data_IF_732208722643
#
_entry.id   IF_732208722643
#
_cell.length_a   1.000
_cell.length_b   1.000
_cell.length_c   1.000
_cell.angle_alpha   90.00
_cell.angle_beta   90.00
_cell.angle_gamma   90.00
#
_symmetry.space_group_name_H-M   'P 1'
#
loop_
_entity.id
_entity.type
_entity.pdbx_description
1 polymer ?
#
# COMPACT_ATOMS: atom_id res chain seq x y z
N UNK A 1 -13.53 -8.64 -13.47
CA UNK A 1 -12.86 -9.79 -14.08
C UNK A 1 -14.20 -9.82 -15.44
N UNK A 2 -13.34 -9.74 -16.38
CA UNK A 2 -14.44 -10.09 -17.75
C UNK A 2 -14.67 -11.58 -18.12
N UNK A 3 -13.87 -12.41 -17.24
CA UNK A 3 -14.22 -14.14 -17.50
C UNK A 3 -13.32 -14.72 -16.54
N UNK A 4 -13.85 -15.91 -16.38
CA UNK A 4 -12.99 -16.54 -14.96
C UNK A 4 -11.35 -16.91 -15.69
N UNK A 5 -10.88 -16.91 -14.28
CA UNK A 5 -9.52 -17.36 -14.69
C UNK A 5 -8.87 -18.31 -13.61
N UNK A 6 -8.10 -19.39 -13.77
CA UNK A 6 -7.77 -20.46 -12.84
C UNK A 6 -6.73 -19.41 -11.92
N UNK A 7 -6.59 -20.31 -10.72
CA UNK A 7 -5.65 -20.00 -9.66
C UNK A 7 -4.09 -19.76 -10.44
N UNK A 8 -2.93 -18.64 -10.04
CA UNK A 8 -1.76 -18.78 -10.66
C UNK A 8 -2.31 -17.75 -12.32
N UNK A 9 -3.17 -17.95 -12.55
CA UNK A 9 -3.06 -17.07 -13.85
C UNK A 9 -2.51 -16.03 -14.44
N UNK A 10 -2.01 -15.21 -15.14
CA UNK A 10 -1.27 -13.80 -15.14
C UNK A 10 -2.74 -13.42 -15.89
N UNK A 11 -3.26 -12.43 -15.09
CA UNK A 11 -4.33 -11.52 -15.55
C UNK A 11 -4.03 -10.34 -16.59
N UNK A 12 -2.81 -9.37 -15.76
CA UNK A 12 -2.55 -7.99 -16.58
C UNK A 12 -1.85 -7.72 -16.22
N UNK A 13 -0.75 -7.01 -16.83
CA UNK A 13 0.34 -6.18 -16.74
C UNK A 13 0.57 -5.24 -15.70
N UNK A 14 1.03 -4.47 -14.57
CA UNK A 14 1.46 -3.49 -14.11
C UNK A 14 2.15 -2.54 -15.05
N UNK A 15 1.96 -1.76 -15.80
CA UNK A 15 2.17 -1.03 -16.80
C UNK A 15 2.20 0.13 -16.37
N UNK A 16 3.65 0.97 -16.41
CA UNK A 16 4.29 2.19 -15.81
C UNK A 16 5.49 2.75 -16.73
N UNK A 17 5.69 3.39 -16.69
CA UNK A 17 7.36 4.07 -17.20
C UNK A 17 8.07 3.74 -15.55
N UNK A 18 9.20 2.99 -16.23
CA UNK A 18 10.00 2.49 -14.86
C UNK A 18 11.39 3.95 -14.64
N UNK A 19 11.20 4.34 -13.79
CA UNK A 19 12.32 5.19 -13.26
C UNK A 19 13.08 4.94 -12.77
N UNK A 20 14.03 5.62 -12.71
CA UNK A 20 15.80 5.26 -12.00
C UNK A 20 15.36 4.85 -10.37
N UNK A 21 16.45 4.39 -10.18
CA UNK A 21 16.81 3.71 -8.30
C UNK A 21 16.54 5.25 -8.01
N UNK A 22 15.88 5.98 -7.30
CA UNK A 22 16.13 6.87 -6.55
C UNK A 22 17.72 7.12 -5.31
N UNK A 23 18.42 7.87 -5.51
CA UNK A 23 19.51 7.81 -4.85
C UNK A 23 19.07 8.23 -3.18
N UNK A 24 19.60 7.26 -2.54
CA UNK A 24 19.38 7.54 -0.92
C UNK A 24 20.31 8.82 -0.97
N UNK A 25 20.18 9.57 0.42
CA UNK A 25 20.96 10.67 0.65
C UNK A 25 21.71 9.71 1.88
N UNK A 26 22.88 10.36 1.40
CA UNK A 26 24.40 9.99 2.04
C UNK A 26 24.22 10.69 3.57
N UNK A 27 24.59 9.83 4.60
CA UNK A 27 24.95 9.91 6.04
C UNK A 27 23.91 11.20 6.66
N UNK A 28 22.74 10.57 7.26
CA UNK A 28 21.96 11.16 8.35
C UNK A 28 20.82 10.88 8.65
N UNK A 29 20.28 10.84 10.11
CA UNK A 29 19.18 10.64 10.95
C UNK A 29 17.99 10.74 9.62
N UNK A 30 17.26 9.63 9.63
CA UNK A 30 16.33 9.46 9.21
C UNK A 30 15.38 10.18 10.15
N UNK A 31 14.93 11.53 9.92
CA UNK A 31 13.98 12.18 10.95
C UNK A 31 12.29 11.51 9.55
N UNK A 32 11.12 12.10 10.41
CA UNK A 32 9.81 11.19 10.08
C UNK A 32 9.39 12.11 9.21
N UNK A 33 9.89 13.27 9.60
CA UNK A 33 9.66 14.23 7.91
C UNK A 33 10.22 13.78 6.50
N UNK A 34 11.81 13.29 6.83
CA UNK A 34 12.17 12.37 5.98
C UNK A 34 11.37 11.50 5.12
N UNK A 35 11.10 10.42 6.80
CA UNK A 35 10.40 9.44 5.92
C UNK A 35 8.71 9.43 5.57
N UNK A 36 8.12 10.54 5.96
CA UNK A 36 6.99 11.00 5.61
C UNK A 36 6.98 11.67 4.09
N UNK A 37 7.99 12.77 3.90
CA UNK A 37 8.43 13.35 2.47
C UNK A 37 8.66 12.04 0.92
N UNK A 38 9.67 11.01 1.91
CA UNK A 38 9.83 9.64 0.77
C UNK A 38 8.45 8.79 1.25
N UNK A 39 7.84 8.84 1.82
CA UNK A 39 6.77 8.27 2.04
C UNK A 39 5.74 8.69 0.93
N UNK A 40 5.94 10.16 0.84
CA UNK A 40 4.74 10.79 0.32
C UNK A 40 5.53 11.18 -1.37
N UNK A 41 6.86 10.97 -1.50
CA UNK A 41 7.21 10.95 -2.90
C UNK A 41 7.20 9.26 -3.41
N UNK A 42 7.06 8.34 -2.66
CA UNK A 42 7.21 7.05 -2.96
C UNK A 42 5.39 6.83 -2.97
N UNK A 43 4.45 7.21 -2.24
CA UNK A 43 3.34 6.89 -2.10
C UNK A 43 2.51 7.77 -3.58
N UNK A 44 3.21 8.04 -4.43
CA UNK A 44 3.25 8.26 -5.85
C UNK A 44 2.12 7.33 -6.04
N UNK A 45 0.62 7.78 -6.18
CA UNK A 45 -0.15 6.79 -6.19
C UNK A 45 -0.21 6.12 -7.86
N UNK A 46 -0.09 4.90 -7.70
CA UNK A 46 -0.02 4.02 -8.68
C UNK A 46 1.80 3.75 -8.86
N UNK A 47 2.53 3.74 -7.49
CA UNK A 47 3.83 3.18 -7.84
C UNK A 47 3.93 1.96 -7.68
N UNK A 48 5.61 1.22 -8.06
CA UNK A 48 5.32 -0.52 -7.70
C UNK A 48 7.02 -0.53 -7.87
N UNK A 49 7.68 -0.57 -6.56
CA UNK A 49 9.12 -0.88 -6.88
C UNK A 49 9.62 -2.62 -7.50
N UNK A 50 10.43 -2.45 -8.55
CA UNK A 50 10.92 -3.69 -8.95
C UNK A 50 11.92 -4.01 -8.43
N UNK A 51 12.51 -5.75 -8.42
CA UNK A 51 13.55 -6.35 -8.11
C UNK A 51 14.81 -5.43 -8.16
N UNK A 52 15.29 -4.69 -8.85
CA UNK A 52 16.54 -4.10 -9.63
C UNK A 52 16.40 -2.76 -8.84
N UNK A 53 15.53 -2.35 -7.74
CA UNK A 53 15.30 -0.79 -7.34
C UNK A 53 14.53 0.29 -8.47
N UNK A 54 14.02 -0.29 -9.17
CA UNK A 54 13.64 0.66 -9.93
C UNK A 54 11.88 0.75 -9.82
N UNK A 55 11.55 2.14 -9.69
CA UNK A 55 9.84 2.06 -9.87
C UNK A 55 9.12 2.03 -11.18
N UNK A 56 8.19 1.25 -10.95
CA UNK A 56 7.36 1.46 -12.13
C UNK A 56 6.08 2.20 -11.80
N UNK A 57 5.92 3.54 -12.34
CA UNK A 57 4.59 4.57 -11.91
C UNK A 57 3.53 4.18 -13.43
N UNK A 58 2.80 3.69 -12.46
CA UNK A 58 1.58 3.45 -13.32
C UNK A 58 0.80 4.46 -14.75
N UNK A 59 0.59 4.89 -15.21
CA UNK A 59 -0.17 5.38 -15.67
C UNK A 59 -1.69 6.01 -15.77
N UNK A 60 -2.18 7.26 -15.17
CA UNK A 60 -3.22 7.36 -14.87
C UNK A 60 -4.41 6.70 -15.62
N UNK A 61 -4.30 6.87 -16.70
CA UNK A 61 -4.76 5.98 -17.93
C UNK A 61 -4.38 4.93 -18.92
N UNK A 62 -4.95 3.96 -19.32
CA UNK A 62 -4.15 3.18 -20.34
C UNK A 62 -5.64 2.45 -21.01
N UNK A 63 -5.57 2.68 -22.55
CA UNK A 63 -6.47 2.25 -23.04
C UNK A 63 -6.67 0.27 -23.62
N UNK A 64 -5.16 -0.06 -22.95
CA UNK A 64 -4.63 -1.24 -23.36
C UNK A 64 -5.19 -2.13 -22.14
N UNK A 65 -6.25 -3.06 -22.24
CA UNK A 65 -6.72 -3.94 -21.09
C UNK A 65 -5.92 -4.98 -20.14
N UNK A 66 -4.68 -5.29 -21.42
CA UNK A 66 -3.49 -6.03 -21.14
C UNK A 66 -2.42 -5.40 -19.97
N UNK A 67 -3.00 -3.95 -19.94
CA UNK A 67 -1.74 -3.35 -19.52
C UNK A 67 -2.32 -2.28 -17.94
N UNK A 68 -3.21 -2.96 -17.52
CA UNK A 68 -4.10 -2.16 -16.53
C UNK A 68 -3.93 -2.29 -14.99
N UNK A 69 -2.98 -3.11 -14.83
CA UNK A 69 -2.46 -3.98 -13.28
C UNK A 69 -2.67 -2.73 -12.49
N UNK A 70 -1.93 -1.72 -12.32
CA UNK A 70 -2.23 -0.41 -11.80
C UNK A 70 -3.92 0.08 -10.92
N UNK A 71 -4.54 -0.32 -11.83
CA UNK A 71 -6.20 -0.22 -11.62
C UNK A 71 -6.92 -1.06 -10.68
N UNK A 72 -6.13 -2.64 -10.05
CA UNK A 72 -6.57 -3.56 -9.10
C UNK A 72 -6.48 -2.35 -8.18
N UNK A 73 -7.52 -2.36 -7.39
CA UNK A 73 -7.93 -1.97 -6.50
C UNK A 73 -7.64 -2.45 -5.05
N UNK A 74 -7.66 -1.73 -4.20
CA UNK A 74 -7.06 -2.24 -2.73
C UNK A 74 -8.04 -3.35 -2.18
N UNK A 75 -8.06 -4.45 -1.74
CA UNK A 75 -9.37 -5.15 -0.68
C UNK A 75 -9.84 -4.58 0.69
N UNK A 76 -9.11 -3.24 0.89
CA UNK A 76 -9.17 -2.76 2.06
C UNK A 76 -8.62 -1.29 2.26
N UNK A 77 -8.79 -0.58 3.30
CA UNK A 77 -7.83 0.95 3.44
C UNK A 77 -7.65 1.09 4.68
N UNK A 78 -6.98 1.91 5.07
CA UNK A 78 -7.02 2.19 6.44
C UNK A 78 -6.71 3.82 6.14
N UNK A 79 -7.78 4.77 7.07
CA UNK A 79 -8.42 6.15 6.60
C UNK A 79 -7.94 6.74 8.15
N UNK A 80 -7.91 8.13 8.08
CA UNK A 80 -7.85 8.81 9.02
C UNK A 80 -9.19 8.45 9.94
N UNK A 81 -10.82 8.58 9.77
CA UNK A 81 -11.77 8.53 10.11
C UNK A 81 -12.60 6.79 11.07
N UNK A 82 -11.62 6.10 10.41
CA UNK A 82 -11.77 4.71 10.63
C UNK A 82 -11.13 4.89 11.92
N UNK A 83 -9.40 5.16 12.13
CA UNK A 83 -8.02 5.32 13.01
C UNK A 83 -8.70 6.17 13.81
N UNK A 84 -9.12 6.83 14.29
CA UNK A 84 -9.85 7.93 15.11
C UNK A 84 -10.94 7.32 15.99
N UNK A 85 -11.60 6.20 15.80
CA UNK A 85 -12.87 5.56 16.37
C UNK A 85 -12.20 4.69 17.05
N UNK A 86 -11.02 3.48 16.03
CA UNK A 86 -10.60 2.86 16.80
C UNK A 86 -9.24 2.47 17.05
N UNK A 87 -8.90 3.17 16.88
CA UNK A 87 -7.64 3.28 17.37
C UNK A 87 -6.10 2.52 16.01
N UNK A 88 -5.36 2.94 15.92
CA UNK A 88 -4.34 2.58 14.85
C UNK A 88 -4.45 0.76 15.13
N UNK A 89 -4.16 0.30 15.80
CA UNK A 89 -3.91 -1.51 15.77
C UNK A 89 -5.54 -1.69 15.39
N UNK A 90 -6.23 -1.49 16.11
CA UNK A 90 -7.88 -1.77 15.48
C UNK A 90 -8.56 -0.90 13.86
N UNK A 91 -7.57 -0.22 13.34
CA UNK A 91 -7.87 -0.08 11.75
C UNK A 91 -6.55 -0.82 11.15
N UNK A 92 -5.26 -1.23 11.78
CA UNK A 92 -5.09 -2.40 10.95
C UNK A 92 -5.32 -3.49 11.00
N UNK A 93 -6.27 -3.83 11.96
CA UNK A 93 -6.50 -5.39 12.44
C UNK A 93 -7.94 -5.61 11.41
N UNK A 94 -8.88 -4.33 11.03
CA UNK A 94 -9.71 -4.12 10.18
C UNK A 94 -9.38 -4.00 8.91
N UNK A 95 -7.72 -3.55 8.50
CA UNK A 95 -7.38 -3.73 6.99
C UNK A 95 -6.97 -4.99 6.79
N UNK A 96 -6.38 -5.87 7.59
CA UNK A 96 -5.81 -7.26 7.06
C UNK A 96 -7.10 -8.06 7.32
N UNK A 97 -8.20 -8.08 8.25
CA UNK A 97 -8.62 -8.98 7.86
C UNK A 97 -10.12 -8.70 6.53
N UNK A 98 -10.22 -7.67 6.19
CA UNK A 98 -10.93 -7.29 4.77
C UNK A 98 -9.89 -7.68 3.15
N UNK A 99 -8.64 -7.88 3.77
CA UNK A 99 -7.24 -8.14 2.81
C UNK A 99 -7.59 -9.57 2.22
N UNK A 100 -7.83 -10.37 3.91
CA UNK A 100 -7.78 -11.89 3.90
C UNK A 100 -9.32 -12.27 3.08
N UNK A 101 -10.48 -11.32 3.84
CA UNK A 101 -11.62 -12.20 2.96
C UNK A 101 -12.32 -11.38 1.17
N UNK A 102 -11.34 -10.59 0.67
CA UNK A 102 -11.36 -9.40 0.10
C UNK A 102 -10.44 -9.97 -1.21
N UNK A 103 -9.15 -10.11 -0.77
CA UNK A 103 -8.02 -10.19 -2.14
C UNK A 103 -8.36 -11.50 -2.68
N UNK A 104 -8.13 -11.27 -3.93
CA UNK A 104 -7.79 -12.41 -4.88
C UNK A 104 -7.15 -12.50 -5.69
N UNK A 105 -6.23 -11.08 -5.86
CA UNK A 105 -5.12 -11.20 -6.65
C UNK A 105 -3.97 -11.12 -6.11
N UNK A 106 -2.46 -11.12 -6.47
CA UNK A 106 -1.22 -10.87 -5.94
C UNK A 106 -0.40 -10.23 -6.89
N UNK A 107 0.22 -9.35 -6.46
CA UNK A 107 1.34 -8.54 -7.35
C UNK A 107 2.53 -9.69 -7.37
N UNK A 108 3.07 -9.92 -8.60
CA UNK A 108 4.36 -10.34 -8.94
C UNK A 108 5.16 -9.32 -9.39
N UNK A 109 6.32 -9.63 -8.67
CA UNK A 109 7.50 -8.86 -9.50
C UNK A 109 8.70 -9.89 -9.85
N UNK A 110 8.74 -9.38 -10.90
CA UNK A 110 10.14 -10.01 -11.20
C UNK A 110 10.70 -10.16 -12.77
N UNK A 111 12.24 -9.70 -12.89
CA UNK A 111 12.79 -9.50 -14.32
C UNK A 111 12.15 -8.43 -14.90
N UNK A 112 12.05 -7.17 -14.34
CA UNK A 112 11.91 -5.65 -14.27
C UNK A 112 10.76 -5.53 -14.90
N UNK A 113 9.54 -6.23 -14.33
CA UNK A 113 7.66 -6.28 -14.79
C UNK A 113 7.39 -6.68 -13.38
N UNK A 114 6.32 -5.64 -12.98
CA UNK A 114 4.90 -5.89 -12.29
C UNK A 114 4.26 -6.95 -13.23
N UNK A 115 3.00 -8.26 -12.36
CA UNK A 115 2.35 -8.48 -13.09
C UNK A 115 1.33 -8.56 -12.14
N UNK A 116 0.13 -9.08 -12.48
CA UNK A 116 -1.28 -9.39 -11.60
C UNK A 116 -1.43 -10.80 -11.88
N UNK A 117 -1.62 -11.33 -11.10
CA UNK A 117 -1.84 -12.73 -10.73
C UNK A 117 -3.07 -13.54 -9.54
N UNK A 118 -3.70 -14.10 -10.53
CA UNK A 118 -4.52 -14.52 -9.37
C UNK A 118 -4.58 -15.26 -8.35
N UNK A 119 -4.70 -15.41 -7.01
CA UNK A 119 -4.70 -15.58 -5.75
C UNK A 119 -5.02 -16.88 -5.48
N UNK A 120 -6.38 -17.22 -6.19
CA UNK A 120 -7.57 -18.04 -6.51
C UNK A 120 -7.74 -17.83 -7.73
N UNK A 121 -8.94 -19.16 -7.78
CA UNK A 121 -10.00 -19.11 -8.73
C UNK A 121 -10.73 -18.05 -9.17
N UNK A 122 -10.84 -17.25 -10.03
CA UNK A 122 -11.79 -15.55 -10.39
C UNK A 122 -12.47 -16.01 -11.13
N UNK A 123 -14.12 -15.85 -10.93
CA UNK A 123 -15.29 -15.83 -11.69
C UNK A 123 -15.14 -14.62 -12.32
N UNK A 124 -16.16 -15.00 -13.99
CA UNK A 124 -16.40 -13.69 -14.64
C UNK A 124 -17.37 -12.66 -13.85
N UNK A 125 -17.45 -11.10 -13.71
CA UNK A 125 -17.73 -10.88 -12.63
C UNK A 125 -17.74 -10.40 -11.37
N UNK A 126 -16.73 -10.91 -10.93
CA UNK A 126 -15.92 -10.34 -9.91
C UNK A 126 -14.83 -9.47 -9.65
N UNK A 127 -14.80 -8.50 -8.75
CA UNK A 127 -14.05 -7.48 -9.08
C UNK A 127 -12.61 -8.01 -9.11
N UNK A 128 -11.59 -7.42 -9.25
CA UNK A 128 -10.14 -7.41 -9.05
C UNK A 128 -9.63 -6.68 -8.34
N UNK A 129 -9.15 -7.82 -6.57
CA UNK A 129 -8.73 -7.02 -5.52
C UNK A 129 -7.26 -7.65 -5.04
N UNK A 130 -6.25 -6.29 -4.34
CA UNK A 130 -5.34 -6.83 -3.77
C UNK A 130 -5.60 -6.30 -2.75
N UNK A 131 -3.82 -6.46 -2.11
CA UNK A 131 -3.48 -6.07 -0.95
C UNK A 131 -2.32 -4.86 -1.36
N UNK A 132 -2.22 -3.26 -0.85
CA UNK A 132 -0.94 -2.87 -1.42
C UNK A 132 -0.20 -2.70 -0.23
N UNK A 133 -0.09 -3.87 0.61
CA UNK A 133 0.02 -3.64 1.71
C UNK A 133 -0.16 -2.38 3.10
N UNK A 134 0.46 -3.16 4.36
CA UNK A 134 0.09 -1.80 5.76
C UNK A 134 0.82 -0.59 5.71
N UNK A 135 2.32 -1.10 5.43
CA UNK A 135 3.28 -0.34 4.97
C UNK A 135 3.01 1.16 3.96
N UNK A 136 2.20 1.03 2.93
CA UNK A 136 1.96 2.13 1.52
C UNK A 136 0.37 2.79 2.64
N UNK A 137 -0.49 2.19 3.35
CA UNK A 137 -1.36 2.29 3.72
C UNK A 137 -1.05 3.99 4.95
N UNK A 138 -0.48 2.96 5.73
CA UNK A 138 0.11 3.82 7.06
C UNK A 138 1.18 5.31 6.49
N UNK A 139 1.77 5.28 5.52
CA UNK A 139 2.51 5.94 4.89
C UNK A 139 1.70 7.01 4.09
N UNK A 140 0.55 6.73 3.63
CA UNK A 140 -0.37 7.44 2.83
C UNK A 140 -1.52 8.52 4.17
N UNK A 141 -1.92 7.66 5.19
CA UNK A 141 -2.50 7.77 6.71
C UNK A 141 -1.23 8.88 7.49
N UNK A 142 -0.27 9.15 7.44
CA UNK A 142 1.18 9.78 8.28
C UNK A 142 0.82 10.69 7.72
N UNK A 143 0.57 11.21 6.28
CA UNK A 143 0.98 12.33 5.45
C UNK A 143 -0.52 13.20 6.02
N UNK A 144 -1.82 12.19 5.84
CA UNK A 144 -2.70 13.02 6.41
C UNK A 144 -2.96 13.77 7.48
N UNK A 145 -2.19 12.86 8.19
CA UNK A 145 -2.50 12.81 9.82
C UNK A 145 -1.38 14.27 10.43
N UNK A 146 -0.25 14.65 9.09
CA UNK A 146 0.75 15.62 9.65
C UNK A 146 -0.16 17.16 8.94
N UNK A 147 -0.54 16.88 7.58
CA UNK A 147 -1.27 17.38 6.78
C UNK A 147 -2.83 18.04 8.27
N UNK A 148 -3.07 17.78 8.29
CA UNK A 148 -4.54 17.80 9.42
C UNK A 148 -4.15 18.13 11.05
N UNK A 149 -3.35 17.84 11.60
CA UNK A 149 -2.20 18.78 12.53
C UNK A 149 -1.91 20.04 12.18
N UNK A 150 -1.46 20.05 10.95
CA UNK A 150 -0.70 21.62 10.43
C UNK A 150 -1.97 22.48 10.40
N UNK A 151 -3.03 22.13 9.77
CA UNK A 151 -4.02 22.53 9.32
C UNK A 151 -5.17 23.23 11.11
N UNK A 152 -5.06 22.15 11.56
CA UNK A 152 -5.86 22.22 12.56
C UNK A 152 -5.06 23.63 13.77
N UNK A 153 -3.51 23.67 13.41
CA UNK A 153 -2.85 24.27 14.34
C UNK A 153 -2.79 25.67 13.59
N UNK A 154 -3.20 25.86 12.52
CA UNK A 154 -3.27 27.12 11.54
C UNK A 154 -4.45 27.82 12.04
N UNK A 155 -5.39 27.19 12.45
CA UNK A 155 -6.90 27.41 12.55
C UNK A 155 -7.33 27.51 14.09
N UNK A 156 -5.78 27.65 15.28
CA UNK A 156 -5.46 27.82 16.44
C UNK A 156 -6.90 26.54 17.27
N UNK A 157 -6.93 25.75 16.63
CA UNK A 157 -7.61 24.32 17.29
C UNK A 157 -6.52 23.37 17.72
N UNK A 158 -6.27 23.46 19.27
CA UNK A 158 -5.20 22.82 19.83
C UNK A 158 -5.54 21.45 19.80
N UNK A 159 -6.85 21.24 19.74
CA UNK A 159 -7.26 19.94 20.92
C UNK A 159 -7.40 18.97 19.42
N UNK A 160 -7.73 19.61 18.31
CA UNK A 160 -7.80 18.67 16.58
C UNK A 160 -6.29 18.38 16.20
N UNK A 161 -5.66 19.58 16.21
CA UNK A 161 -3.77 19.36 16.47
C UNK A 161 -3.20 18.18 17.14
N UNK A 162 -3.61 18.01 18.44
CA UNK A 162 -3.01 17.07 19.29
C UNK A 162 -3.82 15.89 19.26
N UNK A 163 -4.34 15.60 18.83
CA UNK A 163 -5.11 14.21 18.31
C UNK A 163 -4.67 13.82 17.19
N UNK A 164 -4.18 14.64 16.40
CA UNK A 164 -3.81 14.11 14.99
C UNK A 164 -2.50 13.67 15.12
N UNK A 165 -1.33 14.11 16.10
CA UNK A 165 0.05 14.09 16.58
C UNK A 165 -0.06 12.24 17.35
N UNK A 166 -0.63 12.41 18.48
CA UNK A 166 -1.15 11.61 19.55
C UNK A 166 -1.67 10.06 18.40
N UNK A 167 -2.18 10.16 17.08
CA UNK A 167 -2.77 9.37 16.52
C UNK A 167 -1.73 9.13 15.26
N UNK A 168 -0.48 9.97 15.21
CA UNK A 168 0.33 9.81 14.19
C UNK A 168 1.52 8.88 15.10
N UNK A 169 2.01 9.18 16.24
CA UNK A 169 2.43 8.18 17.40
C UNK A 169 1.98 6.75 16.75
N UNK A 170 1.17 6.62 17.43
CA UNK A 170 0.31 5.62 17.56
C UNK A 170 0.61 4.38 16.22
N UNK A 171 0.21 5.07 15.13
CA UNK A 171 0.73 4.62 13.99
C UNK A 171 2.24 4.42 13.25
N UNK A 172 3.12 4.92 13.95
CA UNK A 172 4.52 4.58 13.90
C UNK A 172 4.62 3.61 14.97
N UNK A 173 4.37 3.03 15.77
CA UNK A 173 4.76 2.58 16.77
C UNK A 173 3.93 1.12 16.44
N UNK A 174 2.80 0.89 15.54
CA UNK A 174 1.88 -0.14 15.04
C UNK A 174 2.38 -0.37 14.08
N UNK A 175 3.09 0.16 13.15
CA UNK A 175 3.75 0.30 11.75
C UNK A 175 4.91 -1.27 12.19
N UNK A 176 5.87 -0.46 12.85
CA UNK A 176 7.26 -1.60 12.77
C UNK A 176 7.02 -2.73 13.76
N UNK A 177 5.68 -3.03 14.47
CA UNK A 177 5.33 -4.42 15.16
C UNK A 177 4.06 -5.33 14.48
N UNK A 178 3.76 -4.55 13.38
CA UNK A 178 2.35 -4.99 12.67
C UNK A 178 2.94 -5.88 10.91
N UNK A 179 3.79 -5.21 10.64
CA UNK A 179 4.47 -5.42 9.41
C UNK A 179 4.73 -6.72 9.19
N UNK A 180 5.77 -7.28 10.24
CA UNK A 180 6.11 -8.59 10.13
C UNK A 180 4.82 -9.27 10.01
N UNK A 181 3.54 -9.37 10.99
CA UNK A 181 2.61 -10.61 11.30
C UNK A 181 1.95 -10.09 9.96
N UNK A 182 1.42 -9.14 9.09
CA UNK A 182 0.98 -9.01 8.28
C UNK A 182 1.28 -9.45 6.93
N UNK A 183 3.03 -9.51 6.67
CA UNK A 183 3.98 -10.24 5.82
C UNK A 183 3.80 -11.76 5.86
N UNK A 184 3.69 -12.21 7.16
CA UNK A 184 3.45 -13.57 6.64
C UNK A 184 1.85 -14.33 6.61
N UNK A 185 0.97 -13.86 7.04
CA UNK A 185 -0.53 -13.62 7.00
C UNK A 185 -0.84 -13.49 5.75
N UNK A 186 -0.03 -12.75 5.10
CA UNK A 186 -0.61 -12.74 3.37
C UNK A 186 0.49 -13.82 2.81
N UNK A 187 1.67 -14.54 3.38
CA UNK A 187 2.27 -15.05 2.71
C UNK A 187 1.32 -16.56 2.80
N UNK A 188 1.13 -16.61 3.62
CA UNK A 188 0.22 -17.40 4.04
C UNK A 188 -1.30 -17.81 3.47
N UNK A 189 -1.91 -17.32 2.95
CA UNK A 189 -2.81 -16.80 1.89
C UNK A 189 -2.19 -16.82 0.71
N UNK A 190 -1.33 -17.18 0.56
CA UNK A 190 -0.83 -16.80 -1.02
C UNK A 190 -0.80 -15.38 -1.86
N UNK A 191 -1.06 -14.40 -1.46
CA UNK A 191 -1.49 -13.18 -1.74
C UNK A 191 -0.19 -12.45 -1.84
N UNK A 192 0.93 -13.47 -1.38
CA UNK A 192 2.16 -12.36 -1.37
C UNK A 192 3.23 -13.61 -1.74
N UNK A 193 4.19 -13.76 -2.59
CA UNK A 193 5.51 -14.55 -3.15
C UNK A 193 6.87 -13.77 -2.73
N UNK A 194 6.94 -12.84 -2.07
CA UNK A 194 8.39 -12.54 -1.77
C UNK A 194 8.86 -13.05 -0.63
N UNK A 195 10.43 -12.93 -0.37
CA UNK A 195 11.50 -13.04 0.43
C UNK A 195 11.01 -12.46 1.19
N UNK A 196 10.61 -12.72 2.61
CA UNK A 196 10.84 -11.60 3.65
C UNK A 196 12.52 -11.28 4.12
N UNK A 197 13.51 -10.61 3.79
CA UNK A 197 14.55 -10.86 3.78
C UNK A 197 15.16 -11.30 5.52
N UNK A 198 16.06 -12.02 5.25
CA UNK A 198 17.22 -12.34 5.97
C UNK A 198 17.90 -10.78 6.68
#
# INVERSE_FOLDING_TARGET
>A
ALRDFEAGSRLTQYAGEAEPPETPPRDGLITMDILAERCLARAREYSLELDDGRTLVGATESSDPSRVGHMVNDAGCITAGASFAMGAAGALEAYISAIMAGANVRLEVGGGRGDTVAARAIRAGEELLTSYSSPWWLAKLGAELQWRARRAASQDDATSAQAAWELLEEFEMASAMYAPLELEALRDAGLFSGDVGA
#
